data_IF_686872387289
#
_entry.id   IF_686872387289
#
_cell.length_a   1.000
_cell.length_b   1.000
_cell.length_c   1.000
_cell.angle_alpha   90.00
_cell.angle_beta   90.00
_cell.angle_gamma   90.00
#
_symmetry.space_group_name_H-M   'P 1'
#
loop_
_entity.id
_entity.type
_entity.pdbx_description
1 polymer ?
#
# COMPACT_ATOMS: atom_id res chain seq x y z
N UNK A 1 -6.24 -22.40 11.17
CA UNK A 1 -5.43 -22.25 12.54
C UNK A 1 -5.97 -20.75 13.05
N UNK A 2 -5.60 -20.26 14.12
CA UNK A 2 -5.67 -19.24 14.55
C UNK A 2 -4.80 -18.40 13.88
N UNK A 3 -4.98 -17.17 13.83
CA UNK A 3 -3.87 -16.16 12.49
C UNK A 3 -3.94 -14.72 12.96
N UNK A 4 -3.06 -14.36 13.59
CA UNK A 4 -2.88 -12.83 13.63
C UNK A 4 -1.93 -12.42 12.40
N UNK A 5 -2.37 -11.01 12.33
CA UNK A 5 -1.61 -10.31 10.91
C UNK A 5 -1.45 -8.75 11.85
N UNK A 6 0.37 -8.52 11.89
CA UNK A 6 0.63 -6.96 12.45
C UNK A 6 0.78 -6.13 10.96
N UNK A 7 -0.06 -5.22 10.83
CA UNK A 7 0.07 -4.17 9.89
C UNK A 7 -0.43 -2.96 10.35
N UNK A 8 -0.52 -1.76 9.59
CA UNK A 8 -0.91 -0.32 9.61
C UNK A 8 -2.35 -1.16 9.01
N UNK A 9 -3.24 -0.76 9.96
CA UNK A 9 -4.52 -1.52 9.94
C UNK A 9 -5.88 0.02 9.97
N UNK A 10 -5.09 0.82 10.91
CA UNK A 10 -5.88 1.93 11.24
C UNK A 10 -5.60 3.21 11.05
N UNK A 11 -5.50 3.37 9.85
CA UNK A 11 -4.86 4.60 8.63
C UNK A 11 -5.97 5.12 7.59
N UNK A 12 -6.03 5.88 7.65
CA UNK A 12 -6.47 6.74 6.52
C UNK A 12 -6.32 6.57 4.84
N UNK A 13 -5.43 5.56 4.89
CA UNK A 13 -4.49 5.17 3.44
C UNK A 13 -5.23 3.85 2.58
N UNK A 14 -5.50 4.38 1.52
CA UNK A 14 -6.33 3.41 0.87
C UNK A 14 -5.78 1.85 0.63
N UNK A 15 -4.37 2.52 0.76
CA UNK A 15 -3.59 0.60 0.31
C UNK A 15 -3.21 -0.32 1.51
N UNK A 16 -2.94 0.50 2.55
CA UNK A 16 -3.02 0.06 3.53
C UNK A 16 -4.14 -0.59 3.92
N UNK A 17 -5.11 -0.07 3.85
CA UNK A 17 -6.38 -1.26 3.54
C UNK A 17 -6.86 -2.44 3.36
N UNK A 18 -6.42 -1.71 1.80
CA UNK A 18 -6.97 -2.81 0.63
C UNK A 18 -5.42 -3.94 1.19
N UNK A 19 -4.09 -3.95 1.23
CA UNK A 19 -3.10 -4.85 1.49
C UNK A 19 -3.90 -6.10 2.67
N UNK A 20 -4.09 -4.91 3.83
CA UNK A 20 -4.44 -5.90 5.16
C UNK A 20 -5.69 -6.77 4.93
N UNK A 21 -6.78 -6.19 4.06
CA UNK A 21 -7.93 -6.73 3.63
C UNK A 21 -7.83 -7.82 2.64
N UNK A 22 -6.19 -7.60 1.91
CA UNK A 22 -6.50 -9.12 0.89
C UNK A 22 -5.66 -9.83 1.50
N UNK A 23 -4.90 -9.73 2.46
CA UNK A 23 -3.91 -11.08 3.24
C UNK A 23 -5.18 -11.54 4.12
N UNK A 24 -5.81 -10.95 4.74
CA UNK A 24 -6.72 -11.69 5.79
C UNK A 24 -7.77 -12.35 4.85
N UNK A 25 -8.36 -11.86 3.72
CA UNK A 25 -9.25 -12.51 2.58
C UNK A 25 -8.38 -13.55 2.34
N UNK A 26 -7.23 -13.50 1.99
CA UNK A 26 -6.55 -15.21 1.77
C UNK A 26 -6.37 -16.20 2.55
N UNK A 27 -6.14 -16.08 3.86
CA UNK A 27 -6.33 -16.67 5.03
C UNK A 27 -7.72 -17.29 5.28
N UNK A 28 -8.92 -16.42 5.34
CA UNK A 28 -9.98 -16.67 5.05
C UNK A 28 -10.46 -17.98 4.30
N UNK A 29 -10.12 -17.75 3.02
CA UNK A 29 -9.98 -18.88 1.80
C UNK A 29 -9.62 -20.22 2.13
N UNK A 30 -8.69 -19.84 2.86
CA UNK A 30 -7.54 -21.22 3.32
C UNK A 30 -8.33 -22.21 4.75
N UNK A 31 -9.28 -21.93 4.76
CA UNK A 31 -9.84 -22.30 6.09
C UNK A 31 -9.64 -21.68 7.10
N UNK A 32 -8.77 -20.52 7.52
CA UNK A 32 -8.47 -19.65 8.82
C UNK A 32 -9.32 -19.10 9.45
N UNK A 33 -9.03 -19.07 11.13
CA UNK A 33 -9.69 -17.77 11.56
C UNK A 33 -8.95 -17.06 11.22
N UNK A 34 -8.95 -15.68 11.18
CA UNK A 34 -8.52 -14.53 11.00
C UNK A 34 -8.45 -13.25 11.95
N UNK A 35 -7.42 -12.82 12.03
CA UNK A 35 -7.45 -11.29 13.28
C UNK A 35 -6.42 -10.67 12.83
N UNK A 36 -6.44 -9.37 12.73
CA UNK A 36 -5.88 -7.99 12.46
C UNK A 36 -5.68 -7.68 14.17
N UNK A 37 -3.76 -7.43 14.10
CA UNK A 37 -3.58 -6.74 15.62
C UNK A 37 -3.78 -5.54 15.60
N UNK A 38 -4.66 -4.92 16.85
CA UNK A 38 -5.43 -3.73 17.01
C UNK A 38 -4.10 -3.41 18.17
N UNK A 39 -2.94 -2.52 16.87
CA UNK A 39 -1.79 -2.06 17.62
C UNK A 39 -1.58 -0.16 17.02
N UNK A 40 -2.21 0.42 17.89
CA UNK A 40 -1.99 1.96 17.36
C UNK A 40 -0.66 2.63 17.95
N UNK A 41 0.22 2.53 17.75
CA UNK A 41 1.42 3.04 18.04
C UNK A 41 1.27 4.88 18.08
N UNK A 42 2.12 5.21 19.24
CA UNK A 42 2.13 6.55 19.61
C UNK A 42 2.54 7.48 18.24
N UNK A 43 3.72 7.29 17.85
CA UNK A 43 4.28 8.17 16.65
C UNK A 43 3.16 8.23 15.52
N UNK A 44 1.63 7.43 15.49
CA UNK A 44 1.00 7.92 14.47
C UNK A 44 0.36 9.04 14.89
N UNK A 45 -0.34 8.99 16.45
CA UNK A 45 -1.30 9.74 16.83
C UNK A 45 -0.28 11.22 17.48
N UNK A 46 1.05 11.18 17.59
CA UNK A 46 1.66 12.56 18.12
C UNK A 46 2.01 13.18 16.81
N UNK A 47 1.61 14.21 16.64
CA UNK A 47 2.03 15.19 15.85
C UNK A 47 2.97 15.96 16.00
N UNK A 48 4.74 16.36 15.97
CA UNK A 48 5.40 16.76 16.53
C UNK A 48 4.87 17.97 16.33
N UNK A 49 4.39 19.16 17.45
CA UNK A 49 4.09 20.07 17.59
C UNK A 49 5.38 21.26 17.80
N UNK A 50 5.88 21.78 16.13
CA UNK A 50 6.57 22.81 15.70
C UNK A 50 6.09 24.07 16.51
N UNK A 51 7.07 24.39 16.91
CA UNK A 51 6.95 25.83 17.49
C UNK A 51 6.64 26.85 15.62
N UNK A 52 5.48 26.86 15.63
CA UNK A 52 4.61 27.32 14.44
C UNK A 52 4.60 29.49 14.80
N UNK A 53 4.46 29.86 14.21
CA UNK A 53 4.84 31.41 14.25
C UNK A 53 2.99 31.40 14.30
N UNK A 54 2.23 32.91 14.82
CA UNK A 54 0.84 33.05 14.77
C UNK A 54 0.30 32.73 13.71
N UNK A 55 0.40 33.81 12.61
CA UNK A 55 -0.02 33.40 11.39
C UNK A 55 0.53 32.27 10.72
N UNK A 56 1.16 30.83 11.30
CA UNK A 56 1.19 29.73 10.64
C UNK A 56 0.11 29.01 11.55
N UNK A 57 0.27 29.31 12.81
CA UNK A 57 -1.26 28.56 13.47
C UNK A 57 -2.55 28.70 13.09
N UNK A 58 -3.05 30.30 13.01
CA UNK A 58 -3.97 31.09 11.91
C UNK A 58 -4.58 30.15 10.50
N UNK A 59 -3.14 30.15 9.62
CA UNK A 59 -3.43 29.32 8.57
C UNK A 59 -4.13 28.21 8.57
N UNK A 60 -3.04 27.13 9.50
CA UNK A 60 -3.34 25.72 9.73
C UNK A 60 -4.79 25.28 10.57
N UNK A 61 -5.02 26.76 11.47
CA UNK A 61 -6.40 26.23 12.45
C UNK A 61 -7.89 26.81 11.23
N UNK A 62 -7.41 27.88 10.13
CA UNK A 62 -8.87 27.93 9.10
C UNK A 62 -8.27 26.57 8.48
N UNK A 63 -7.69 26.44 7.78
CA UNK A 63 -7.35 24.85 7.01
C UNK A 63 -8.11 23.50 7.94
N UNK A 64 -7.76 23.83 9.22
CA UNK A 64 -8.40 22.64 9.91
C UNK A 64 -9.83 22.85 9.52
N UNK A 65 -10.60 23.84 9.94
CA UNK A 65 -11.93 24.06 9.80
C UNK A 65 -12.45 23.63 8.42
N UNK A 66 -11.94 23.86 7.62
CA UNK A 66 -12.69 24.14 5.75
C UNK A 66 -12.47 22.57 5.83
N UNK A 67 -11.29 21.77 6.05
CA UNK A 67 -10.93 20.58 5.95
C UNK A 67 -12.02 19.57 6.91
N UNK A 68 -12.50 19.47 8.12
CA UNK A 68 -12.69 19.04 9.23
C UNK A 68 -13.78 18.24 8.93
N UNK A 69 -14.87 18.61 8.22
CA UNK A 69 -15.96 17.92 7.41
C UNK A 69 -15.46 16.70 6.53
N UNK A 70 -14.78 16.87 5.66
CA UNK A 70 -14.19 15.82 4.82
C UNK A 70 -13.45 14.81 5.72
N UNK A 71 -12.22 15.08 6.51
CA UNK A 71 -11.53 14.59 6.75
C UNK A 71 -12.37 13.56 7.96
N UNK A 72 -13.13 14.42 8.60
CA UNK A 72 -14.17 13.04 9.54
C UNK A 72 -15.22 12.38 8.82
N UNK A 73 -15.67 12.82 7.74
CA UNK A 73 -16.17 11.75 6.89
C UNK A 73 -15.40 10.62 6.19
N UNK A 74 -14.17 10.96 6.25
CA UNK A 74 -12.89 10.17 5.23
C UNK A 74 -12.26 9.00 6.67
N UNK A 75 -12.06 9.68 7.87
CA UNK A 75 -12.23 8.32 9.00
C UNK A 75 -13.30 8.04 9.35
N UNK A 76 -14.41 8.30 9.02
CA UNK A 76 -15.94 7.50 9.71
C UNK A 76 -15.74 6.08 8.36
N UNK A 77 -16.10 6.42 7.42
CA UNK A 77 -15.86 5.70 6.15
C UNK A 77 -15.05 4.53 6.30
N UNK A 78 -13.72 4.76 6.85
CA UNK A 78 -12.36 3.82 7.22
C UNK A 78 -12.70 3.08 8.11
N UNK A 79 -13.32 3.66 9.37
CA UNK A 79 -13.47 2.76 10.41
C UNK A 79 -14.73 1.93 10.12
N UNK A 80 -15.74 2.16 9.61
CA UNK A 80 -16.94 1.50 9.18
C UNK A 80 -16.47 -0.06 8.35
N UNK A 81 -15.44 0.79 7.43
CA UNK A 81 -14.72 -0.67 6.58
C UNK A 81 -14.37 -1.75 7.37
N UNK A 82 -13.46 -0.42 8.82
CA UNK A 82 -12.07 -1.98 9.47
C UNK A 82 -13.56 -2.92 10.19
N UNK A 83 -14.70 -2.02 10.73
CA UNK A 83 -15.89 -2.77 11.53
C UNK A 83 -16.02 -3.67 10.73
N UNK A 84 -16.67 -3.89 9.58
CA UNK A 84 -17.04 -4.68 8.69
C UNK A 84 -16.23 -5.74 8.54
N UNK A 85 -15.10 -5.58 8.16
CA UNK A 85 -14.31 -6.36 7.43
C UNK A 85 -13.34 -7.18 8.44
N UNK A 86 -12.73 -6.68 9.49
CA UNK A 86 -12.01 -7.07 10.54
C UNK A 86 -11.99 -7.10 11.67
N UNK A 87 -11.74 -8.63 11.94
CA UNK A 87 -11.80 -9.12 13.44
C UNK A 87 -10.52 -8.73 14.15
N UNK A 88 -10.86 -7.74 15.27
CA UNK A 88 -9.62 -7.08 15.90
C UNK A 88 -9.52 -7.97 17.04
N UNK A 89 -7.70 -7.92 17.16
CA UNK A 89 -7.46 -8.65 18.91
C UNK A 89 -6.14 -7.90 19.40
N UNK A 90 -6.63 -7.57 20.51
CA UNK A 90 -6.06 -7.10 21.26
C UNK A 90 -3.98 -7.00 21.28
N UNK A 91 -3.12 -6.61 21.19
CA UNK A 91 -1.85 -6.81 21.09
C UNK A 91 -1.15 -7.78 22.13
N UNK A 92 -2.39 -7.49 23.23
CA UNK A 92 -1.70 -8.01 24.69
C UNK A 92 -1.69 -10.06 24.16
N UNK A 93 -3.32 -10.27 23.50
CA UNK A 93 -2.95 -11.07 23.43
C UNK A 93 -2.47 -11.68 21.91
N UNK A 94 -1.58 -11.47 21.60
CA UNK A 94 -0.80 -12.14 19.68
C UNK A 94 -0.30 -13.46 20.07
N UNK A 95 0.19 -13.37 21.34
CA UNK A 95 0.84 -14.71 21.31
C UNK A 95 0.14 -16.22 21.62
N UNK A 96 -1.12 -15.86 21.56
CA UNK A 96 -2.52 -16.98 21.84
C UNK A 96 -2.86 -17.76 20.72
N UNK A 97 -2.26 -16.97 19.21
CA UNK A 97 -2.91 -17.36 17.88
C UNK A 97 -1.62 -18.65 17.82
N UNK A 98 -2.11 -19.02 16.70
CA UNK A 98 -0.94 -20.10 15.89
C UNK A 98 0.45 -19.58 15.39
N UNK A 99 -0.37 -18.82 14.20
CA UNK A 99 0.82 -17.66 13.30
C UNK A 99 0.73 -16.75 13.58
N UNK A 100 1.69 -15.93 13.67
CA UNK A 100 1.84 -14.41 13.16
C UNK A 100 2.12 -13.60 12.01
N UNK A 101 1.69 -12.78 10.86
CA UNK A 101 2.23 -12.72 9.76
C UNK A 101 2.51 -11.09 10.24
N UNK A 102 3.76 -10.36 9.99
CA UNK A 102 4.01 -9.55 9.94
C UNK A 102 4.49 -8.34 8.78
N UNK A 103 3.80 -7.39 8.48
CA UNK A 103 3.77 -6.81 7.12
C UNK A 103 2.87 -6.49 6.27
N UNK A 104 2.61 -7.50 4.49
CA UNK A 104 3.29 -6.59 3.32
C UNK A 104 3.57 -4.60 3.45
N UNK A 105 2.98 -3.78 4.41
CA UNK A 105 3.48 -2.42 3.76
C UNK A 105 4.62 -2.22 4.69
N UNK A 106 4.35 -1.09 4.47
CA UNK A 106 5.88 -0.05 4.98
C UNK A 106 6.34 -0.37 6.50
N UNK A 107 6.10 -1.89 7.33
CA UNK A 107 6.17 -1.68 8.68
C UNK A 107 7.64 -1.92 8.84
N UNK A 108 9.02 -2.34 8.00
CA UNK A 108 10.13 -1.95 7.96
C UNK A 108 10.69 -0.75 7.63
N UNK A 109 9.41 0.20 7.45
CA UNK A 109 10.47 1.07 7.10
C UNK A 109 10.81 2.58 8.46
N UNK A 110 11.77 2.25 8.78
CA UNK A 110 12.30 2.92 10.28
C UNK A 110 12.23 4.84 9.94
N UNK A 111 11.75 5.34 8.71
CA UNK A 111 11.89 6.63 9.03
C UNK A 111 10.02 6.97 9.18
N UNK A 112 9.10 6.12 8.58
CA UNK A 112 7.80 6.14 8.65
C UNK A 112 7.25 5.63 9.92
N UNK A 113 8.04 4.46 10.46
CA UNK A 113 7.87 3.80 11.90
C UNK A 113 8.25 4.04 13.34
N UNK A 114 9.14 5.37 12.98
CA UNK A 114 10.09 5.64 14.02
C UNK A 114 10.79 4.94 14.79
N UNK A 115 11.25 4.09 14.52
CA UNK A 115 12.45 2.87 14.93
C UNK A 115 11.54 1.90 15.75
N UNK A 116 9.78 1.84 15.71
CA UNK A 116 9.24 0.86 16.39
C UNK A 116 9.48 -0.65 16.19
N UNK A 117 10.18 -1.13 17.72
CA UNK A 117 9.95 -2.57 17.79
C UNK A 117 9.17 -3.65 17.86
N UNK A 118 8.05 -3.51 17.98
CA UNK A 118 6.89 -4.00 17.90
C UNK A 118 6.13 -4.44 16.20
N UNK A 119 6.70 -3.52 15.28
CA UNK A 119 6.92 -3.73 13.58
C UNK A 119 7.95 -4.90 13.21
N UNK A 120 8.58 -5.02 14.17
CA UNK A 120 9.88 -6.20 13.53
C UNK A 120 9.93 -6.77 14.67
N UNK A 121 8.28 -7.20 15.37
CA UNK A 121 8.00 -8.35 16.26
C UNK A 121 8.91 -8.64 17.58
N UNK A 122 9.08 -7.51 18.32
CA UNK A 122 9.15 -7.15 19.76
C UNK A 122 8.22 -8.24 20.59
N UNK A 123 8.26 -8.88 21.94
CA UNK A 123 7.87 -9.28 22.35
C UNK A 123 6.87 -10.61 21.59
N UNK A 124 6.97 -10.99 20.32
CA UNK A 124 6.54 -11.78 19.95
C UNK A 124 7.71 -13.52 19.79
N UNK A 125 6.19 -14.93 19.82
CA UNK A 125 7.14 -16.09 19.55
C UNK A 125 7.83 -16.06 17.94
N UNK A 126 9.02 -16.39 18.14
CA UNK A 126 9.92 -16.44 16.50
C UNK A 126 9.50 -17.20 15.85
N UNK A 127 9.27 -18.40 16.54
CA UNK A 127 8.42 -19.65 15.86
C UNK A 127 7.31 -19.65 14.89
N UNK A 128 6.66 -18.76 15.82
CA UNK A 128 5.22 -18.17 15.39
C UNK A 128 5.03 -17.33 14.21
N UNK A 129 5.88 -16.72 14.20
CA UNK A 129 5.95 -15.35 13.36
C UNK A 129 7.23 -15.43 11.95
N UNK A 130 5.92 -14.88 11.14
CA UNK A 130 6.97 -14.89 10.12
C UNK A 130 6.80 -13.42 9.45
N UNK A 131 7.49 -12.80 8.59
CA UNK A 131 7.22 -11.24 8.05
C UNK A 131 6.81 -11.42 6.45
N UNK A 132 5.81 -11.12 6.45
CA UNK A 132 5.17 -11.37 4.73
C UNK A 132 5.31 -10.17 3.94
N UNK A 133 6.04 -10.13 2.79
CA UNK A 133 5.46 -9.06 1.89
C UNK A 133 5.79 -7.49 2.31
N UNK A 134 6.81 -7.73 3.74
CA UNK A 134 7.21 -6.44 4.43
C UNK A 134 7.72 -5.51 3.45
N UNK A 135 7.61 -4.00 3.92
CA UNK A 135 8.29 -3.17 2.81
C UNK A 135 9.26 -2.08 3.78
N UNK A 136 10.24 -1.82 3.41
CA UNK A 136 11.62 -1.38 4.10
C UNK A 136 11.23 0.11 3.89
N UNK A 137 10.45 0.69 3.10
CA UNK A 137 10.61 1.51 2.52
C UNK A 137 11.89 2.29 1.42
N UNK A 138 12.40 3.07 1.21
CA UNK A 138 13.09 3.75 0.69
C UNK A 138 14.57 3.18 1.56
N UNK A 139 15.51 2.39 0.60
CA UNK A 139 16.56 1.78 1.01
C UNK A 139 17.90 2.37 0.72
N UNK A 140 17.68 3.15 0.19
CA UNK A 140 18.83 4.43 -0.91
C UNK A 140 19.80 5.10 0.25
N UNK A 141 19.50 5.12 1.51
CA UNK A 141 20.28 6.38 2.23
C UNK A 141 19.77 5.77 3.56
N UNK A 142 20.21 4.20 3.95
CA UNK A 142 20.07 3.89 5.44
C UNK A 142 21.16 4.48 6.20
N UNK A 143 21.12 4.72 7.12
CA UNK A 143 21.96 5.17 8.40
C UNK A 143 22.31 3.66 9.24
N UNK A 144 23.39 4.02 10.04
CA UNK A 144 23.93 2.98 10.98
C UNK A 144 23.09 2.57 11.91
N UNK A 145 22.07 3.73 12.57
CA UNK A 145 20.93 3.05 13.18
C UNK A 145 19.74 2.38 12.82
N UNK A 146 19.70 2.13 11.81
CA UNK A 146 18.74 1.42 11.14
C UNK A 146 18.92 0.25 10.52
N UNK A 147 20.78 -0.20 10.00
CA UNK A 147 21.16 -1.25 9.93
C UNK A 147 21.32 -2.24 11.71
N UNK A 148 21.42 -1.08 12.64
CA UNK A 148 21.33 -1.55 14.07
C UNK A 148 20.12 -2.39 14.44
N UNK A 149 19.26 -1.38 13.79
CA UNK A 149 17.64 -2.04 14.18
C UNK A 149 17.34 -3.08 13.45
N UNK A 150 17.82 -3.51 12.25
CA UNK A 150 17.55 -4.75 11.77
C UNK A 150 18.16 -6.21 11.93
N UNK A 151 19.59 -5.68 12.32
CA UNK A 151 20.33 -6.55 13.02
C UNK A 151 19.88 -7.31 14.27
N UNK A 152 19.60 -6.57 15.45
CA UNK A 152 19.33 -6.59 16.60
C UNK A 152 17.62 -7.57 16.76
N UNK A 153 16.41 -6.14 15.68
CA UNK A 153 15.29 -7.20 16.00
C UNK A 153 14.82 -8.44 14.63
N UNK A 154 15.56 -8.44 13.69
CA UNK A 154 15.10 -9.27 12.49
C UNK A 154 15.94 -11.02 12.41
N UNK A 155 17.59 -10.75 13.10
CA UNK A 155 18.45 -11.96 13.01
C UNK A 155 17.12 -12.96 13.74
N UNK A 156 16.53 -12.73 14.90
CA UNK A 156 15.91 -14.24 15.32
C UNK A 156 14.93 -14.88 14.28
N UNK A 157 14.24 -13.97 13.27
CA UNK A 157 13.26 -14.66 12.64
C UNK A 157 14.13 -15.57 11.70
N UNK A 158 13.43 -16.89 11.31
CA UNK A 158 13.49 -17.73 10.28
C UNK A 158 12.73 -17.38 8.67
N UNK A 159 11.16 -16.76 9.23
CA UNK A 159 10.64 -16.79 7.92
C UNK A 159 10.52 -14.93 7.28
N UNK A 160 11.34 -14.71 6.61
CA UNK A 160 11.20 -13.31 5.84
C UNK A 160 11.23 -13.05 4.52
N UNK A 161 10.11 -12.28 4.57
CA UNK A 161 9.91 -12.35 2.99
C UNK A 161 9.62 -10.68 3.00
N UNK A 162 10.44 -9.94 1.79
CA UNK A 162 10.02 -8.48 1.32
C UNK A 162 9.22 -8.62 -0.05
N UNK A 163 8.77 -7.41 -0.46
CA UNK A 163 7.94 -6.98 -1.80
C UNK A 163 9.18 -6.25 -2.56
N UNK A 164 9.79 -5.41 -2.00
CA UNK A 164 10.77 -5.16 -3.09
C UNK A 164 11.86 -5.70 -3.42
N UNK A 165 12.65 -5.88 -4.43
CA UNK A 165 13.85 -7.00 -4.83
C UNK A 165 14.81 -6.51 -4.16
N UNK A 166 15.22 -4.76 -4.11
CA UNK A 166 16.10 -4.41 -3.84
C UNK A 166 16.01 -4.62 -2.17
N UNK A 167 15.36 -4.11 -1.48
CA UNK A 167 15.28 -4.35 -0.13
C UNK A 167 15.14 -6.02 0.22
N UNK A 168 14.66 -6.96 -0.37
CA UNK A 168 14.69 -8.21 -0.30
C UNK A 168 16.70 -8.67 0.07
N UNK A 169 17.14 -8.14 -1.43
CA UNK A 169 18.57 -8.41 -1.77
C UNK A 169 19.53 -8.04 -0.32
N UNK A 170 19.47 -6.97 0.50
CA UNK A 170 19.36 -5.87 0.99
C UNK A 170 19.14 -6.54 2.33
N UNK A 171 18.71 -6.74 3.09
CA UNK A 171 18.00 -7.59 4.21
C UNK A 171 18.51 -8.99 3.83
N UNK A 172 18.87 -9.60 3.06
CA UNK A 172 19.24 -10.73 2.93
C UNK A 172 20.97 -10.63 2.81
N UNK A 173 21.43 -10.09 2.51
CA UNK A 173 22.68 -9.86 2.74
C UNK A 173 23.18 -9.56 3.89
N UNK A 174 22.75 -8.15 4.64
CA UNK A 174 22.71 -7.48 5.65
C UNK A 174 22.61 -8.89 7.13
N UNK A 175 21.67 -9.60 7.08
CA UNK A 175 21.59 -10.68 8.00
C UNK A 175 22.23 -12.04 7.30
N UNK A 176 22.98 -12.48 6.83
CA UNK A 176 23.20 -13.28 5.98
C UNK A 176 22.10 -14.54 6.11
N UNK A 177 21.46 -14.22 5.63
CA UNK A 177 19.67 -15.39 5.65
C UNK A 177 19.44 -15.16 4.47
N UNK A 178 18.34 -16.22 4.22
CA UNK A 178 17.32 -16.25 2.90
C UNK A 178 16.26 -15.70 3.25
N UNK A 179 15.91 -14.55 2.45
CA UNK A 179 15.27 -13.53 2.51
C UNK A 179 14.23 -13.88 1.02
N UNK A 180 12.85 -13.93 1.15
CA UNK A 180 11.75 -14.23 -0.15
C UNK A 180 11.27 -13.02 -1.02
N UNK A 181 11.64 -13.12 -1.88
CA UNK A 181 10.77 -11.62 -2.57
C UNK A 181 9.43 -12.49 -3.22
N UNK A 182 8.66 -11.75 -2.26
CA UNK A 182 6.97 -12.44 -2.93
C UNK A 182 6.29 -10.53 -3.29
N UNK A 183 4.76 -11.33 -3.82
CA UNK A 183 4.08 -10.43 -4.05
C UNK A 183 3.64 -9.65 -2.57
N UNK A 184 3.02 -8.24 -3.07
CA UNK A 184 2.28 -7.80 -1.85
C UNK A 184 0.53 -8.32 -2.04
N UNK A 185 0.16 -8.71 -1.41
CA UNK A 185 -1.17 -9.35 -0.80
C UNK A 185 -2.53 -8.40 -1.88
N UNK A 186 -2.52 -7.48 -2.04
CA UNK A 186 -3.33 -6.65 -3.25
C UNK A 186 -2.65 -7.26 -4.65
N UNK A 187 -2.00 -7.70 -4.88
CA UNK A 187 -1.53 -8.98 -6.09
C UNK A 187 -1.13 -10.00 -6.01
N UNK A 188 -2.15 -11.02 -4.51
CA UNK A 188 -1.57 -12.31 -4.26
C UNK A 188 -3.02 -12.87 -4.59
N UNK A 189 -4.27 -12.43 -4.17
CA UNK A 189 -5.41 -12.80 -4.75
C UNK A 189 -6.10 -12.55 -5.97
N UNK A 190 -6.99 -12.99 -6.18
CA UNK A 190 -8.08 -12.72 -7.24
C UNK A 190 -8.19 -11.24 -7.48
N UNK A 191 -8.43 -10.83 -8.37
CA UNK A 191 -9.42 -9.22 -8.81
C UNK A 191 -10.99 -9.92 -7.91
N UNK A 192 -11.48 -11.34 -8.31
CA UNK A 192 -13.12 -10.77 -7.88
C UNK A 192 -13.21 -10.77 -6.42
N UNK A 193 -12.16 -10.70 -5.54
CA UNK A 193 -12.00 -10.76 -4.36
C UNK A 193 -12.20 -9.02 -3.86
N UNK A 194 -11.72 -8.10 -5.12
CA UNK A 194 -12.07 -6.80 -5.05
C UNK A 194 -13.16 -6.62 -5.89
N UNK A 195 -14.03 -7.40 -6.72
CA UNK A 195 -15.37 -7.22 -7.33
C UNK A 195 -16.63 -7.24 -6.24
N UNK A 196 -16.04 -8.13 -5.47
CA UNK A 196 -17.15 -8.44 -4.45
C UNK A 196 -17.22 -7.38 -3.09
N UNK A 197 -16.83 -6.34 -3.16
CA UNK A 197 -17.00 -5.01 -2.25
C UNK A 197 -17.09 -3.94 -2.79
N UNK A 198 -16.84 -3.76 -4.40
CA UNK A 198 -16.28 -2.53 -5.00
C UNK A 198 -17.36 -1.76 -5.05
N UNK A 199 -17.66 -0.77 -5.45
CA UNK A 199 -19.35 0.48 -5.85
C UNK A 199 -18.45 0.74 -6.96
N UNK A 200 -19.43 0.57 -7.80
CA UNK A 200 -19.10 1.26 -9.08
C UNK A 200 -20.01 2.77 -8.95
N UNK A 201 -18.96 3.68 -9.76
CA UNK A 201 -19.63 4.61 -9.97
C UNK A 201 -20.64 5.01 -10.94
N UNK A 202 -21.22 5.98 -11.05
CA UNK A 202 -22.48 6.45 -12.41
C UNK A 202 -21.49 6.43 -13.81
N UNK A 203 -20.53 7.15 -13.34
CA UNK A 203 -20.05 7.61 -14.42
C UNK A 203 -18.78 6.55 -14.79
N UNK A 204 -18.70 6.32 -16.44
CA UNK A 204 -17.75 5.13 -16.95
C UNK A 204 -16.36 5.72 -18.31
N UNK A 205 -15.65 5.23 -18.35
CA UNK A 205 -14.77 5.54 -19.50
C UNK A 205 -14.29 6.96 -19.29
N UNK A 206 -13.44 7.33 -18.09
CA UNK A 206 -12.75 8.55 -17.37
C UNK A 206 -10.88 7.66 -17.16
N UNK A 207 -10.25 9.18 -17.45
CA UNK A 207 -9.07 9.12 -16.62
C UNK A 207 -8.88 9.42 -15.16
N UNK A 208 -8.45 8.47 -14.66
CA UNK A 208 -8.39 8.00 -12.88
C UNK A 208 -7.03 8.55 -12.77
N UNK A 209 -6.72 9.61 -11.99
CA UNK A 209 -5.64 10.20 -10.95
C UNK A 209 -5.77 9.67 -9.64
N UNK A 210 -5.01 8.61 -9.20
CA UNK A 210 -4.64 8.25 -8.12
C UNK A 210 -3.72 8.87 -7.35
N UNK A 211 -3.54 9.80 -6.46
CA UNK A 211 -2.26 9.98 -5.91
C UNK A 211 -1.38 10.75 -6.24
N UNK A 212 -2.09 12.22 -6.94
CA UNK A 212 -1.41 12.78 -7.69
C UNK A 212 -0.57 13.97 -6.32
N UNK A 213 0.43 13.72 -6.28
CA UNK A 213 1.13 14.47 -4.75
C UNK A 213 1.78 15.53 -5.37
N UNK A 214 2.04 15.61 -6.77
CA UNK A 214 2.87 16.98 -6.97
C UNK A 214 1.40 17.57 -8.11
N UNK A 215 1.16 18.56 -7.92
CA UNK A 215 0.41 19.89 -9.09
C UNK A 215 0.70 19.04 -10.89
N UNK A 216 1.85 19.13 -11.02
CA UNK A 216 2.06 18.82 -12.29
C UNK A 216 1.77 17.44 -12.82
N UNK A 217 1.49 16.42 -11.76
CA UNK A 217 0.84 15.05 -12.36
C UNK A 217 -0.89 15.27 -12.78
N UNK A 218 -1.33 16.21 -12.09
CA UNK A 218 -2.89 16.74 -12.47
C UNK A 218 -2.89 16.94 -13.41
N UNK A 219 -2.27 17.94 -13.67
CA UNK A 219 -2.26 18.97 -15.35
C UNK A 219 -1.62 18.55 -16.06
N UNK A 220 -0.56 17.08 -16.31
CA UNK A 220 -0.73 16.17 -17.08
C UNK A 220 -1.83 15.70 -17.23
N UNK A 221 -2.80 14.73 -16.16
CA UNK A 221 -3.47 13.84 -16.11
C UNK A 221 -4.83 14.60 -17.35
N UNK A 222 -4.75 15.69 -16.47
CA UNK A 222 -5.74 17.05 -17.34
C UNK A 222 -5.66 16.93 -18.97
N UNK A 223 -4.19 17.47 -19.50
CA UNK A 223 -3.98 17.44 -20.46
C UNK A 223 -4.19 16.04 -21.29
N UNK A 224 -3.84 14.72 -20.96
CA UNK A 224 -4.47 13.54 -21.60
C UNK A 224 -5.71 13.16 -21.55
N UNK A 225 -6.66 13.74 -20.56
CA UNK A 225 -7.89 13.68 -20.69
C UNK A 225 -8.45 14.77 -21.59
N UNK A 226 -8.04 15.59 -21.77
CA UNK A 226 -8.73 16.69 -23.16
C UNK A 226 -7.96 15.71 -24.72
N UNK A 227 -6.50 15.59 -24.41
CA UNK A 227 -6.33 14.70 -25.71
C UNK A 227 -7.15 13.57 -26.10
N UNK A 228 -7.73 12.57 -25.12
CA UNK A 228 -8.06 11.55 -25.27
C UNK A 228 -9.88 11.43 -25.19
N UNK A 229 -10.58 13.10 -25.14
CA UNK A 229 -11.72 13.22 -25.04
C UNK A 229 -13.05 12.90 -23.83
N UNK A 230 -12.08 12.74 -22.59
CA UNK A 230 -12.22 11.68 -21.84
C UNK A 230 -12.58 12.39 -20.40
N UNK A 231 -13.29 12.14 -19.51
CA UNK A 231 -13.59 13.05 -17.81
C UNK A 231 -12.18 12.57 -17.44
N UNK A 232 -12.02 13.41 -16.11
CA UNK A 232 -10.56 13.21 -15.40
C UNK A 232 -11.55 13.34 -13.81
N UNK A 233 -11.18 12.01 -13.09
CA UNK A 233 -11.52 12.21 -11.96
C UNK A 233 -10.02 12.04 -11.30
N UNK A 234 -10.28 12.39 -10.08
CA UNK A 234 -9.11 12.74 -9.18
C UNK A 234 -9.33 12.16 -7.69
N UNK A 235 -8.53 10.80 -7.51
CA UNK A 235 -8.64 10.52 -6.23
C UNK A 235 -7.44 10.89 -5.26
N UNK A 236 -7.70 11.42 -4.10
CA UNK A 236 -6.19 11.91 -3.18
C UNK A 236 -6.44 11.13 -1.36
N UNK A 237 -5.16 10.58 -1.34
CA UNK A 237 -4.80 9.79 -0.53
C UNK A 237 -5.04 10.56 1.37
N UNK A 238 -4.50 12.01 0.79
CA UNK A 238 -4.42 13.04 1.82
C UNK A 238 -5.53 13.84 1.68
N UNK A 239 -5.68 14.81 2.74
CA UNK A 239 -6.79 15.59 2.61
C UNK A 239 -5.94 16.97 2.10
N UNK A 240 -6.35 18.26 1.18
CA UNK A 240 -5.89 19.08 1.39
C UNK A 240 -7.06 20.35 0.56
N UNK A 241 -6.41 21.23 0.59
CA UNK A 241 -7.13 22.36 0.01
C UNK A 241 -6.61 22.50 -1.53
N UNK A 242 -7.17 21.91 -2.48
CA UNK A 242 -6.69 22.04 -3.69
C UNK A 242 -7.28 23.03 -5.05
N UNK A 243 -7.37 23.42 -5.92
CA UNK A 243 -8.15 24.08 -7.06
C UNK A 243 -8.34 23.21 -8.04
N UNK A 244 -9.09 21.50 -7.72
CA UNK A 244 -8.49 20.95 -8.57
C UNK A 244 -10.14 19.83 -8.83
N UNK A 245 -10.89 20.28 -10.10
CA UNK A 245 -12.27 19.99 -10.58
C UNK A 245 -12.37 18.43 -10.14
N UNK A 246 -13.36 17.86 -9.49
CA UNK A 246 -14.16 16.59 -9.60
C UNK A 246 -12.90 15.99 -9.01
N UNK A 247 -12.35 16.53 -7.76
CA UNK A 247 -11.35 16.08 -6.75
C UNK A 247 -12.22 15.40 -5.84
N UNK A 248 -11.61 14.22 -5.16
CA UNK A 248 -12.77 13.17 -4.18
C UNK A 248 -11.78 12.75 -3.40
N UNK A 249 -12.15 13.20 -2.22
CA UNK A 249 -10.49 13.29 -0.73
C UNK A 249 -11.54 12.18 0.15
N UNK A 250 -12.90 12.21 0.02
CA UNK A 250 -13.13 11.15 1.24
C UNK A 250 -14.27 9.80 0.09
N UNK A 251 -13.38 8.92 -0.44
CA UNK A 251 -14.57 8.22 -1.12
C UNK A 251 -14.16 6.62 0.26
N UNK A 252 -15.13 6.33 0.25
CA UNK A 252 -15.29 4.76 0.65
C UNK A 252 -14.00 3.84 -0.04
N UNK A 253 -13.40 2.61 0.64
CA UNK A 253 -12.71 1.78 0.20
C UNK A 253 -13.59 0.85 -1.24
N UNK A 254 -14.90 0.96 -0.84
CA UNK A 254 -15.83 0.16 -2.21
C UNK A 254 -15.50 1.21 -3.24
N UNK A 255 -15.88 2.49 -3.29
CA UNK A 255 -16.21 3.41 -3.83
C UNK A 255 -15.02 3.71 -5.13
N UNK A 256 -13.62 3.61 -3.88
CA UNK A 256 -12.33 3.87 -4.28
C UNK A 256 -11.77 2.22 -5.35
N UNK A 257 -12.35 1.47 -4.88
CA UNK A 257 -12.29 0.26 -5.40
C UNK A 257 -13.06 0.03 -7.29
N UNK A 258 -14.11 0.89 -7.09
CA UNK A 258 -15.25 1.06 -7.76
C UNK A 258 -14.54 2.14 -9.13
N UNK A 259 -14.18 3.18 -8.67
CA UNK A 259 -13.36 3.96 -9.44
C UNK A 259 -12.33 3.47 -10.10
N UNK A 260 -11.39 2.42 -9.61
CA UNK A 260 -10.24 1.63 -10.72
C UNK A 260 -11.42 1.12 -11.81
N UNK A 261 -12.10 0.06 -11.28
CA UNK A 261 -12.98 -0.67 -11.85
C UNK A 261 -13.72 -0.56 -12.76
N UNK A 262 -14.20 1.18 -13.30
CA UNK A 262 -14.62 1.64 -14.30
C UNK A 262 -13.71 2.94 -15.15
N UNK A 263 -12.56 2.81 -14.85
CA UNK A 263 -11.29 3.74 -15.55
C UNK A 263 -11.46 3.12 -16.73
N UNK A 264 -11.16 3.89 -17.69
CA UNK A 264 -10.34 4.06 -18.89
C UNK A 264 -9.01 3.24 -18.88
N UNK A 265 -8.17 4.71 -17.98
CA UNK A 265 -7.26 4.68 -17.65
C UNK A 265 -6.68 4.97 -16.18
N UNK A 266 -5.67 4.38 -15.94
CA UNK A 266 -4.73 4.84 -14.44
C UNK A 266 -3.77 6.08 -14.62
N UNK A 267 -3.69 7.27 -13.95
CA UNK A 267 -2.54 7.62 -13.84
C UNK A 267 -2.15 7.71 -12.10
N UNK A 268 -0.78 7.27 -12.00
CA UNK A 268 -0.58 7.16 -10.28
C UNK A 268 0.89 7.22 -10.59
N UNK A 269 1.69 8.22 -8.82
CA UNK A 269 2.50 7.67 -8.55
C UNK A 269 2.96 6.50 -7.88
N UNK A 270 1.66 6.07 -7.19
CA UNK A 270 1.77 5.14 -5.32
C UNK A 270 1.86 3.83 -6.36
N UNK A 271 2.54 3.20 -5.20
CA UNK A 271 2.89 1.26 -5.72
C UNK A 271 1.07 0.90 -5.34
N UNK A 272 -0.07 1.43 -4.38
CA UNK A 272 -1.04 0.34 -4.55
C UNK A 272 -1.85 0.81 -5.74
N UNK A 273 -2.09 2.03 -6.07
CA UNK A 273 -1.93 2.79 -7.09
C UNK A 273 -2.13 1.93 -8.77
N UNK A 274 -0.47 1.51 -8.79
CA UNK A 274 0.00 0.68 -9.56
C UNK A 274 -0.88 -0.69 -9.35
N UNK A 275 -0.53 -1.22 -8.32
CA UNK A 275 -0.96 -2.74 -7.93
C UNK A 275 -2.42 -2.86 -8.44
N UNK A 276 -3.57 -2.35 -7.86
CA UNK A 276 -5.06 -2.06 -8.07
C UNK A 276 -5.40 -1.96 -9.42
N UNK A 277 -4.57 -0.84 -10.27
CA UNK A 277 -4.74 -0.95 -11.76
C UNK A 277 -4.77 -2.19 -12.39
N UNK A 278 -3.18 -2.69 -12.39
CA UNK A 278 -2.99 -3.78 -12.65
C UNK A 278 -3.29 -4.96 -12.58
N UNK A 279 -4.25 -5.56 -11.10
CA UNK A 279 -5.57 -6.12 -10.93
C UNK A 279 -6.62 -5.76 -11.61
N UNK A 280 -7.07 -4.59 -11.94
CA UNK A 280 -8.04 -4.47 -12.74
C UNK A 280 -7.90 -4.41 -14.37
N UNK A 281 -6.59 -4.77 -14.50
CA UNK A 281 -6.39 -5.23 -16.15
C UNK A 281 -6.47 -3.64 -17.28
N UNK A 282 -6.01 -2.32 -16.11
CA UNK A 282 -6.24 -1.04 -16.38
C UNK A 282 -4.99 -0.74 -17.38
N UNK A 283 -5.30 0.15 -18.43
CA UNK A 283 -4.03 1.13 -19.06
C UNK A 283 -3.58 1.87 -17.96
N UNK A 284 -2.07 1.98 -17.99
CA UNK A 284 -1.41 2.23 -16.51
C UNK A 284 -0.58 3.17 -17.10
N UNK A 285 -0.25 4.44 -16.33
CA UNK A 285 0.39 5.12 -16.50
C UNK A 285 1.36 5.69 -15.11
N UNK A 286 2.63 5.01 -14.74
CA UNK A 286 3.01 5.34 -13.76
C UNK A 286 4.03 6.54 -13.64
N UNK A 287 3.42 7.47 -13.10
CA UNK A 287 4.49 8.52 -13.10
C UNK A 287 5.53 8.49 -12.32
N UNK A 288 6.41 8.85 -12.79
CA UNK A 288 7.90 9.05 -12.27
C UNK A 288 7.81 10.37 -11.60
N UNK A 289 8.35 10.22 -10.32
CA UNK A 289 8.05 11.13 -8.90
C UNK A 289 9.48 11.54 -8.51
N UNK A 290 10.66 11.07 -8.53
CA UNK A 290 11.75 10.49 -7.95
C UNK A 290 11.74 9.42 -6.98
N UNK A 291 12.38 9.37 -5.86
CA UNK A 291 12.20 8.05 -5.13
C UNK A 291 10.90 7.89 -4.58
N UNK A 292 9.87 8.24 -4.69
CA UNK A 292 8.53 7.87 -3.93
C UNK A 292 7.89 6.78 -5.08
N UNK A 293 8.24 6.84 -6.18
CA UNK A 293 8.07 6.10 -7.26
C UNK A 293 8.69 4.89 -7.24
N UNK A 294 9.90 4.40 -6.88
CA UNK A 294 10.79 3.40 -6.74
C UNK A 294 10.22 2.22 -6.62
N UNK A 295 9.73 2.26 -5.74
CA UNK A 295 8.45 0.92 -5.35
C UNK A 295 7.62 0.12 -6.41
N UNK A 296 7.17 1.73 -7.40
CA UNK A 296 5.97 1.54 -8.32
C UNK A 296 7.11 0.82 -9.49
N UNK A 297 8.17 1.19 -9.79
CA UNK A 297 9.15 0.99 -10.81
C UNK A 297 9.45 -0.35 -10.08
N UNK A 298 9.93 -0.74 -9.16
CA UNK A 298 10.23 -2.17 -9.34
C UNK A 298 9.08 -3.19 -9.73
N UNK A 299 7.88 -2.83 -9.46
CA UNK A 299 6.56 -3.64 -9.42
C UNK A 299 6.54 -3.82 -11.22
N UNK A 300 6.41 -2.61 -11.52
CA UNK A 300 6.25 -2.56 -13.41
C UNK A 300 7.77 -3.16 -13.94
N UNK A 301 8.96 -3.63 -13.36
CA UNK A 301 10.00 -4.32 -13.99
C UNK A 301 9.84 -5.67 -13.80
N UNK A 302 9.65 -5.75 -12.31
CA UNK A 302 8.81 -7.33 -12.05
C UNK A 302 8.03 -8.11 -13.18
N UNK A 303 7.05 -7.17 -13.46
CA UNK A 303 6.02 -7.69 -14.47
C UNK A 303 6.12 -7.53 -15.99
N UNK A 304 7.53 -6.78 -16.36
CA UNK A 304 8.08 -6.42 -17.58
C UNK A 304 6.80 -5.32 -18.58
N UNK A 305 6.64 -4.36 -17.66
CA UNK A 305 5.58 -3.37 -17.98
C UNK A 305 6.68 -2.28 -18.03
N UNK A 306 7.38 -1.82 -17.61
CA UNK A 306 8.35 -0.97 -17.05
C UNK A 306 7.95 0.49 -18.18
N UNK A 307 7.76 0.65 -19.47
CA UNK A 307 7.13 1.06 -20.29
C UNK A 307 6.38 2.08 -20.39
N UNK A 308 5.90 1.81 -19.33
CA UNK A 308 4.73 2.25 -18.67
C UNK A 308 5.28 3.56 -17.51
N UNK A 309 6.45 3.50 -16.89
CA UNK A 309 6.88 4.30 -16.36
C UNK A 309 7.49 5.81 -16.85
N UNK A 310 6.35 6.55 -16.38
CA UNK A 310 6.67 7.86 -17.57
C UNK A 310 7.39 9.36 -16.46
N UNK A 311 8.29 9.98 -17.25
CA UNK A 311 8.73 11.16 -16.60
C UNK A 311 8.42 12.38 -16.97
N UNK A 312 7.41 13.42 -16.40
CA UNK A 312 6.44 14.21 -17.09
C UNK A 312 7.48 15.33 -17.38
N UNK A 313 7.27 15.64 -19.02
CA UNK A 313 8.63 16.56 -19.79
C UNK A 313 9.49 15.57 -20.67
N UNK A 314 9.65 14.39 -20.45
CA UNK A 314 10.39 13.49 -21.35
C UNK A 314 10.08 13.46 -22.75
N UNK A 315 10.81 13.27 -23.74
CA UNK A 315 10.30 13.36 -25.40
C UNK A 315 9.34 12.04 -25.40
N UNK A 316 9.61 11.08 -24.42
CA UNK A 316 9.11 9.54 -24.76
C UNK A 316 7.65 9.41 -24.91
N UNK A 317 7.48 8.31 -25.92
CA UNK A 317 5.94 8.34 -26.33
C UNK A 317 5.43 7.28 -24.87
N UNK A 318 4.19 8.35 -24.70
CA UNK A 318 3.12 7.51 -23.59
C UNK A 318 3.01 6.07 -24.55
N UNK A 319 3.20 4.69 -24.14
CA UNK A 319 2.61 3.34 -24.15
C UNK A 319 1.88 3.03 -22.58
N UNK A 320 0.83 3.17 -22.94
CA UNK A 320 -0.36 2.78 -21.79
C UNK A 320 -0.92 1.69 -22.03
N UNK A 321 -0.32 0.88 -23.32
CA UNK A 321 -1.18 -0.01 -23.98
C UNK A 321 -0.23 -1.29 -23.34
N UNK A 322 -1.15 -2.07 -22.36
CA UNK A 322 -0.44 -3.33 -21.71
C UNK A 322 -0.85 -4.84 -22.29
N UNK A 323 0.19 -5.48 -22.11
CA UNK A 323 -0.32 -7.14 -22.91
C UNK A 323 -0.45 -8.07 -21.32
N UNK A 324 -1.94 -7.59 -20.93
CA UNK A 324 -2.02 -8.65 -19.77
C UNK A 324 -1.73 -9.82 -19.60
N UNK A 325 -1.95 -10.82 -20.59
CA UNK A 325 -1.81 -12.14 -21.05
C UNK A 325 -0.14 -12.11 -20.88
N UNK A 326 0.63 -11.31 -21.19
CA UNK A 326 2.13 -11.40 -20.51
C UNK A 326 2.10 -10.84 -19.33
N UNK A 327 1.84 -10.57 -18.38
CA UNK A 327 1.66 -9.61 -17.27
C UNK A 327 1.19 -10.76 -16.00
N UNK A 328 -0.21 -11.53 -17.08
CA UNK A 328 -0.73 -12.18 -16.02
C UNK A 328 0.23 -13.69 -15.83
N UNK A 329 0.65 -14.03 -16.47
CA UNK A 329 1.67 -15.33 -16.69
C UNK A 329 2.65 -14.97 -16.07
N UNK A 330 3.56 -13.73 -15.85
CA UNK A 330 4.59 -13.56 -14.72
C UNK A 330 3.94 -13.37 -13.00
N UNK A 331 2.88 -12.52 -13.34
CA UNK A 331 2.21 -12.34 -11.99
C UNK A 331 1.78 -13.86 -11.39
N UNK A 332 1.23 -14.75 -12.18
CA UNK A 332 1.08 -16.19 -12.01
C UNK A 332 2.27 -17.10 -11.13
N UNK A 333 3.44 -16.80 -11.82
CA UNK A 333 4.17 -17.54 -11.21
C UNK A 333 5.01 -16.65 -9.27
N UNK A 334 5.13 -15.38 -9.73
CA UNK A 334 5.13 -15.08 -8.06
C UNK A 334 3.69 -14.98 -7.59
N UNK A 335 2.76 -15.72 -7.61
CA UNK A 335 1.62 -15.41 -6.96
C UNK A 335 2.00 -16.83 -6.37
N UNK A 336 2.55 -18.19 -7.23
CA UNK A 336 2.76 -19.22 -6.74
C UNK A 336 3.97 -19.43 -6.16
N UNK A 337 5.14 -18.28 -6.06
CA UNK A 337 6.01 -18.28 -5.06
C UNK A 337 5.79 -17.65 -3.88
N UNK A 338 5.03 -16.40 -3.28
CA UNK A 338 3.99 -16.19 -2.74
C UNK A 338 3.52 -16.90 -1.96
N UNK A 339 2.66 -18.25 -2.67
CA UNK A 339 1.72 -19.16 -1.86
C UNK A 339 2.36 -20.24 -0.88
N UNK A 340 3.31 -20.27 -1.67
CA UNK A 340 4.67 -21.62 -1.26
C UNK A 340 4.80 -21.15 -0.24
N UNK A 341 5.84 -19.89 -0.17
CA UNK A 341 6.56 -19.40 0.96
C UNK A 341 5.19 -18.97 2.60
N UNK A 342 4.30 -18.49 2.33
CA UNK A 342 3.11 -18.45 3.42
C UNK A 342 2.91 -20.05 3.57
N UNK A 343 2.41 -21.12 2.98
CA UNK A 343 2.36 -22.64 2.93
C UNK A 343 3.40 -23.00 3.89
N UNK A 344 4.95 -22.86 3.72
CA UNK A 344 5.92 -22.98 4.18
C UNK A 344 5.61 -22.30 6.08
N UNK A 345 5.30 -21.12 6.07
CA UNK A 345 5.26 -20.60 7.10
C UNK A 345 4.40 -21.08 7.94
N UNK A 346 3.31 -21.59 7.44
CA UNK A 346 2.07 -22.54 8.42
C UNK A 346 2.54 -24.07 8.50
N UNK A 347 3.35 -24.72 7.77
CA UNK A 347 3.75 -26.03 8.47
C UNK A 347 4.40 -25.64 9.51
N UNK A 348 5.41 -25.30 9.64
CA UNK A 348 6.51 -25.16 10.39
C UNK A 348 5.95 -24.31 11.65
#
# INVERSE_FOLDING_TARGET
MRIAILTFHNTNNYGAMLQAYALSQYFIKEGNAVYIVDYNPMFLIKKKYLKTSVITALKQFVKYIILHNVKKKKEYLFHRFSKEHFNLIPIQDINSVDKIFIGSDQVLCTQLTNFDNIYAGAGFDNKKTAFYAASCGNISNINQETIDYYKNNLYRFKNISIREKKSCDYISKLLNKDCEHVLDPTLLISNDVFQSIHKLPDIKDYILVYDAVKPEIYDFAKSMALKEKRKLIAISCDIAIHNRKNLIQAASIEEFLGYFANAHMVISSSFHGCAIAISYKKKLVCVNTGQLSNRSLELLKLLGIEKNFYTIGSNEAINATINYNLVYNKLEKYQERSKKFIEKCLKE
#
